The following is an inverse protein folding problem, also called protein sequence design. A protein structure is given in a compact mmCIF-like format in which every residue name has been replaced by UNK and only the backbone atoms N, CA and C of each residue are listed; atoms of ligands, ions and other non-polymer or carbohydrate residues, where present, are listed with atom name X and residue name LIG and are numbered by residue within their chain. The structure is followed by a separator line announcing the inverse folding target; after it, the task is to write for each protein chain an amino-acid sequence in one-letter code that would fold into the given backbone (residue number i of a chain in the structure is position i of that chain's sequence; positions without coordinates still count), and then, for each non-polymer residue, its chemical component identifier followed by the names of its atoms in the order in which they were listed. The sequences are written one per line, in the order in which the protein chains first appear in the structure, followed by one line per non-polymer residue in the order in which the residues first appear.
data_IF_044243469722
#
_entry.id   IF_044243469722
#
_cell.length_a   1.000
_cell.length_b   1.000
_cell.length_c   1.000
_cell.angle_alpha   90.00
_cell.angle_beta   90.00
_cell.angle_gamma   90.00
#
_symmetry.space_group_name_H-M   'P 1'
#
loop_
_entity.id
_entity.type
_entity.pdbx_description
1 polymer ?
#
# COMPACT_ATOMS: atom_id res chain seq x y z
N UNK A 1 20.98 -16.92 23.66
CA UNK A 1 20.94 -17.27 22.23
C UNK A 1 21.73 -16.43 21.49
N UNK A 2 22.56 -16.64 20.48
CA UNK A 2 23.28 -15.55 20.02
C UNK A 2 22.91 -16.15 18.45
N UNK A 3 21.71 -15.45 18.06
CA UNK A 3 20.98 -15.51 16.60
C UNK A 3 21.05 -14.46 15.44
N UNK A 4 21.59 -13.61 16.02
CA UNK A 4 22.27 -12.60 15.02
C UNK A 4 23.36 -12.08 14.34
N UNK A 5 24.38 -13.48 14.51
CA UNK A 5 25.35 -13.76 14.36
C UNK A 5 25.50 -14.90 12.87
N UNK A 6 27.13 -15.19 12.55
CA UNK A 6 27.27 -15.63 11.08
C UNK A 6 26.15 -17.02 11.30
N UNK A 7 25.50 -17.49 10.14
CA UNK A 7 24.62 -18.88 9.87
C UNK A 7 23.26 -18.48 9.80
N UNK A 8 23.00 -16.80 10.27
CA UNK A 8 21.18 -16.77 10.83
C UNK A 8 21.12 -15.69 9.52
N UNK A 9 20.08 -15.51 8.99
CA UNK A 9 18.88 -14.28 8.15
C UNK A 9 17.65 -13.98 9.10
N UNK A 10 17.90 -12.98 9.04
CA UNK A 10 16.83 -12.25 9.29
C UNK A 10 15.85 -11.57 8.26
N UNK A 11 14.52 -12.18 7.86
CA UNK A 11 13.78 -11.89 6.93
C UNK A 11 12.62 -10.81 8.15
N UNK A 12 12.73 -9.35 8.18
CA UNK A 12 11.80 -8.78 8.43
C UNK A 12 10.79 -7.72 7.53
N UNK A 13 9.69 -7.54 8.36
CA UNK A 13 8.36 -6.52 7.61
C UNK A 13 9.16 -5.17 8.22
N UNK A 14 8.43 -4.13 7.34
CA UNK A 14 8.73 -2.71 7.16
C UNK A 14 9.06 -1.77 8.23
N UNK A 15 8.56 -2.07 9.34
CA UNK A 15 8.29 -1.73 10.66
C UNK A 15 9.24 -1.97 11.56
N UNK A 16 9.62 -3.49 11.43
CA UNK A 16 11.13 -4.06 12.26
C UNK A 16 12.22 -3.72 11.65
N UNK A 17 12.07 -2.81 10.55
CA UNK A 17 13.95 -2.29 9.96
C UNK A 17 13.54 -1.24 10.43
N UNK A 18 12.70 -0.74 11.04
CA UNK A 18 13.30 0.93 11.89
C UNK A 18 13.53 0.87 13.42
N UNK A 19 13.28 -0.35 13.73
CA UNK A 19 13.62 -0.89 14.97
C UNK A 19 14.97 -0.65 15.78
N UNK A 20 15.14 0.38 16.44
CA UNK A 20 16.27 0.69 17.05
C UNK A 20 17.71 -0.72 17.09
N UNK A 21 16.89 -1.95 17.68
CA UNK A 21 17.95 -2.91 17.65
C UNK A 21 18.00 -4.01 16.77
N UNK A 22 17.21 -3.67 15.27
CA UNK A 22 17.74 -4.74 14.00
C UNK A 22 18.42 -5.02 13.80
N UNK A 23 19.40 -6.15 13.77
CA UNK A 23 20.44 -6.50 13.80
C UNK A 23 21.06 -6.35 12.53
N UNK A 24 22.58 -6.07 12.38
CA UNK A 24 23.13 -6.10 10.98
C UNK A 24 23.01 -7.11 9.62
N UNK A 25 22.85 -6.91 8.63
CA UNK A 25 22.22 -7.66 7.61
C UNK A 25 21.09 -8.53 7.46
N UNK A 26 20.21 -7.95 8.65
CA UNK A 26 18.29 -7.86 8.33
C UNK A 26 18.04 -7.27 6.72
N UNK A 27 17.32 -8.15 6.34
CA UNK A 27 17.06 -7.60 5.28
C UNK A 27 14.99 -7.42 5.17
N UNK A 28 14.38 -6.69 4.76
CA UNK A 28 12.72 -6.32 4.99
C UNK A 28 13.02 -5.63 3.52
N UNK A 29 11.24 -5.65 3.30
CA UNK A 29 10.87 -4.61 2.00
C UNK A 29 10.10 -3.39 2.71
N UNK A 30 10.54 -2.28 1.69
CA UNK A 30 9.73 -0.85 2.29
C UNK A 30 9.47 -0.64 1.20
N UNK A 31 7.44 -0.26 1.31
CA UNK A 31 6.86 0.17 0.51
C UNK A 31 6.86 1.65 -0.36
N UNK A 32 6.82 1.11 -2.03
CA UNK A 32 7.62 2.34 -2.66
C UNK A 32 6.24 3.17 -2.71
N UNK A 33 6.86 4.58 -2.56
CA UNK A 33 5.77 5.92 -2.28
C UNK A 33 4.87 5.60 -1.13
N UNK A 34 5.16 4.91 -0.42
CA UNK A 34 4.17 4.72 1.22
C UNK A 34 4.04 6.24 1.61
N UNK A 35 4.78 6.94 1.70
CA UNK A 35 4.65 8.19 2.64
C UNK A 35 4.47 9.26 1.43
N UNK A 36 3.92 9.13 0.28
CA UNK A 36 3.34 10.46 -0.60
C UNK A 36 2.14 10.34 -0.96
N UNK A 37 1.62 11.10 0.36
CA UNK A 37 0.22 11.64 0.22
C UNK A 37 -0.09 11.79 -0.74
N UNK A 38 0.19 12.92 -1.46
CA UNK A 38 -0.21 13.84 -2.51
C UNK A 38 -0.39 13.34 -3.64
N UNK A 39 0.53 12.13 -3.81
CA UNK A 39 0.38 10.97 -4.95
C UNK A 39 -0.44 10.32 -4.43
N UNK A 40 -0.97 9.54 -3.24
CA UNK A 40 -2.32 8.92 -3.03
C UNK A 40 -3.24 9.23 -2.83
N UNK A 41 -3.48 10.75 -2.30
CA UNK A 41 -4.63 11.38 -2.71
C UNK A 41 -5.13 11.57 -4.37
N UNK A 42 -4.61 11.88 -4.83
CA UNK A 42 -4.09 12.22 -6.43
C UNK A 42 -5.17 10.57 -7.13
N UNK A 43 -4.39 9.43 -6.40
CA UNK A 43 -4.82 8.08 -7.50
C UNK A 43 -6.13 7.98 -6.64
N UNK A 44 -6.10 8.11 -5.29
CA UNK A 44 -7.76 7.81 -4.88
C UNK A 44 -8.94 8.47 -5.67
N UNK A 45 -8.76 10.06 -5.86
CA UNK A 45 -9.65 10.74 -6.36
C UNK A 45 -9.87 10.07 -7.68
N UNK A 46 -9.19 9.90 -8.69
CA UNK A 46 -9.28 9.27 -10.28
C UNK A 46 -10.06 7.94 -10.23
N UNK A 47 -9.80 7.20 -8.71
CA UNK A 47 -10.37 5.89 -8.96
C UNK A 47 -11.47 6.28 -8.30
N UNK A 48 -12.20 7.06 -7.80
CA UNK A 48 -13.66 7.68 -7.35
C UNK A 48 -14.26 7.92 -8.19
N UNK A 49 -13.87 9.12 -9.12
CA UNK A 49 -14.42 9.68 -10.11
C UNK A 49 -14.20 8.71 -11.17
N UNK A 50 -13.41 7.69 -11.58
CA UNK A 50 -14.14 6.35 -12.60
C UNK A 50 -15.12 5.44 -12.12
N UNK A 51 -15.38 5.38 -10.70
CA UNK A 51 -16.27 4.77 -10.04
C UNK A 51 -17.29 5.23 -9.67
N UNK A 52 -17.97 6.38 -9.74
CA UNK A 52 -18.85 7.23 -9.84
C UNK A 52 -19.16 7.66 -11.09
N UNK A 53 -18.50 7.50 -12.04
CA UNK A 53 -19.17 7.55 -13.48
C UNK A 53 -19.95 6.46 -14.04
N UNK A 54 -18.91 5.07 -13.80
CA UNK A 54 -19.58 4.10 -13.25
C UNK A 54 -20.91 3.98 -13.21
N UNK A 55 -20.96 4.21 -11.79
CA UNK A 55 -22.62 4.27 -10.55
C UNK A 55 -23.31 5.23 -11.91
N UNK A 56 -23.42 6.13 -12.26
CA UNK A 56 -24.03 6.63 -12.87
C UNK A 56 -24.30 6.34 -14.31
N UNK A 57 -23.87 5.70 -14.81
CA UNK A 57 -23.91 5.14 -16.06
C UNK A 57 -25.01 3.68 -16.22
N UNK A 58 -24.62 2.84 -15.00
CA UNK A 58 -25.05 2.02 -14.94
C UNK A 58 -26.47 1.94 -13.78
N UNK A 59 -26.88 2.78 -12.54
CA UNK A 59 -27.81 3.06 -12.31
C UNK A 59 -28.70 4.29 -12.14
N UNK A 60 -30.00 3.82 -12.71
CA UNK A 60 -31.15 4.43 -13.20
C UNK A 60 -31.60 4.93 -12.15
N UNK A 61 -31.45 4.76 -10.84
CA UNK A 61 -31.94 5.17 -9.50
C UNK A 61 -31.01 5.17 -8.46
N UNK A 62 -30.32 6.10 -7.65
CA UNK A 62 -29.58 6.08 -6.72
C UNK A 62 -30.22 6.28 -5.08
N UNK A 63 -29.87 5.67 -3.98
CA UNK A 63 -30.08 6.51 -2.86
C UNK A 63 -29.38 6.94 -2.51
N UNK A 64 -29.53 8.66 -2.12
CA UNK A 64 -28.60 9.48 -1.12
C UNK A 64 -28.00 8.62 -0.08
N UNK A 65 -26.62 9.19 0.23
CA UNK A 65 -25.97 8.41 1.49
C UNK A 65 -26.87 9.30 2.47
N UNK A 66 -26.09 7.94 3.94
CA UNK A 66 -27.13 8.96 4.91
C UNK A 66 -26.58 10.27 5.36
N UNK A 67 -27.60 10.53 6.19
CA UNK A 67 -26.73 12.08 6.29
C UNK A 67 -25.55 12.21 7.66
N UNK A 68 -25.90 11.68 8.40
CA UNK A 68 -25.75 11.79 9.64
C UNK A 68 -25.93 10.62 10.37
N UNK A 69 -25.30 10.09 11.50
CA UNK A 69 -24.74 8.66 12.23
C UNK A 69 -26.67 8.84 13.33
N UNK A 70 -27.02 9.90 13.05
CA UNK A 70 -28.58 10.02 13.56
C UNK A 70 -29.67 9.36 12.91
N UNK A 71 -29.59 9.20 11.18
CA UNK A 71 -29.94 9.01 9.99
C UNK A 71 -30.00 7.18 10.54
N UNK A 72 -31.16 6.90 10.95
CA UNK A 72 -31.30 4.83 11.17
C UNK A 72 -32.27 4.63 10.07
N UNK A 73 -32.08 5.52 8.51
CA UNK A 73 -32.55 4.43 7.55
C UNK A 73 -31.69 3.49 7.38
N UNK A 74 -32.25 2.67 6.99
CA UNK A 74 -31.20 0.97 6.82
C UNK A 74 -30.05 1.51 5.85
N UNK A 75 -29.74 0.32 5.98
CA UNK A 75 -28.27 -0.43 5.09
C UNK A 75 -28.54 0.49 3.97
N UNK A 76 -27.56 1.85 3.22
CA UNK A 76 -26.98 2.13 2.25
C UNK A 76 -26.78 1.01 0.75
N UNK A 77 -28.04 0.41 0.49
CA UNK A 77 -27.76 -0.32 -0.92
C UNK A 77 -26.84 0.08 -1.96
N UNK A 78 -27.09 1.92 -2.49
CA UNK A 78 -25.81 2.25 -3.41
C UNK A 78 -24.85 2.12 -2.68
N UNK A 79 -24.37 2.44 -1.53
CA UNK A 79 -23.30 2.38 -1.03
C UNK A 79 -22.17 1.30 -0.78
N UNK A 80 -22.91 0.19 -0.81
CA UNK A 80 -22.51 -1.57 -1.28
C UNK A 80 -21.94 -1.39 -2.93
N UNK A 81 -22.79 -1.08 -3.53
CA UNK A 81 -22.57 -0.81 -4.83
C UNK A 81 -21.72 -0.39 -5.50
N UNK A 82 -21.60 1.28 -4.53
CA UNK A 82 -20.50 2.26 -4.80
C UNK A 82 -18.98 1.31 -4.97
N UNK A 83 -19.13 0.67 -3.65
CA UNK A 83 -17.72 0.47 -3.03
C UNK A 83 -17.42 -0.91 -4.04
N UNK A 84 -18.40 -2.16 -4.89
CA UNK A 84 -18.25 -2.75 -5.70
C UNK A 84 -17.56 -2.00 -6.90
N UNK A 85 -18.00 -0.95 -7.40
CA UNK A 85 -17.31 -0.32 -8.57
C UNK A 85 -16.22 0.35 -8.08
N UNK A 86 -16.00 0.49 -6.53
CA UNK A 86 -14.26 1.22 -6.52
C UNK A 86 -13.28 -0.38 -6.63
N UNK A 87 -14.01 -1.34 -6.46
CA UNK A 87 -13.15 -2.32 -6.48
C UNK A 87 -12.79 -2.93 -8.10
N UNK A 88 -13.13 -2.48 -9.05
CA UNK A 88 -13.57 -2.79 -10.14
C UNK A 88 -12.54 -1.85 -11.14
N UNK A 89 -12.56 -0.71 -10.51
CA UNK A 89 -11.59 0.42 -10.88
C UNK A 89 -9.88 -0.22 -11.17
N UNK A 90 -9.46 0.01 -12.48
CA UNK A 90 -7.89 -0.47 -12.62
C UNK A 90 -7.57 1.20 -13.36
N UNK A 91 -6.36 1.84 -12.31
CA UNK A 91 -5.74 3.25 -12.72
C UNK A 91 -4.78 2.76 -13.01
N UNK A 92 -3.99 2.47 -14.88
CA UNK A 92 -2.75 1.81 -15.00
C UNK A 92 -1.35 2.34 -14.82
N UNK A 93 -1.37 3.65 -14.58
CA UNK A 93 -0.86 4.65 -14.55
C UNK A 93 -0.95 5.94 -13.42
N UNK A 94 -1.64 5.29 -12.39
CA UNK A 94 -0.90 6.07 -10.97
C UNK A 94 0.15 6.79 -11.11
N UNK A 95 0.31 7.97 -9.70
CA UNK A 95 1.49 8.45 -9.17
C UNK A 95 2.27 7.68 -8.51
N UNK A 96 1.15 6.86 -8.10
CA UNK A 96 2.00 5.62 -6.72
C UNK A 96 1.98 4.22 -7.88
N UNK A 97 1.96 4.06 -9.32
CA UNK A 97 2.08 2.89 -9.94
C UNK A 97 0.80 2.60 -10.54
N UNK A 98 0.74 1.13 -10.81
CA UNK A 98 -0.96 0.67 -10.90
C UNK A 98 -1.67 0.40 -9.91
N UNK A 99 -2.93 0.77 -9.85
CA UNK A 99 -3.68 1.11 -8.66
C UNK A 99 -5.33 -0.16 -9.10
N UNK A 100 -5.49 -0.87 -8.34
CA UNK A 100 -6.21 -2.09 -8.17
C UNK A 100 -6.42 -2.79 -6.95
N UNK A 101 -7.74 -3.60 -6.84
CA UNK A 101 -7.78 -3.54 -5.39
C UNK A 101 -8.50 -5.22 -5.60
N UNK A 102 -8.11 -5.71 -4.31
CA UNK A 102 -8.57 -7.63 -4.44
C UNK A 102 -9.75 -7.35 -4.13
N UNK A 103 -10.85 -8.49 -3.54
CA UNK A 103 -12.22 -8.58 -3.35
C UNK A 103 -11.84 -7.78 -1.91
N UNK A 104 -11.12 -7.89 -0.66
CA UNK A 104 -11.46 -7.23 0.30
C UNK A 104 -11.13 -5.69 0.34
N UNK A 105 -11.02 -5.19 -0.88
CA UNK A 105 -10.76 -3.77 -0.74
C UNK A 105 -9.12 -3.34 -0.60
N UNK A 106 -8.15 -4.47 -0.41
CA UNK A 106 -6.77 -4.21 0.19
C UNK A 106 -5.77 -3.50 -1.93
N UNK A 107 -5.51 -3.30 -1.90
CA UNK A 107 -4.49 -2.73 -2.74
C UNK A 107 -3.52 -3.53 -3.14
N UNK A 108 -3.45 -4.01 -4.55
CA UNK A 108 -2.83 -5.06 -5.42
C UNK A 108 -1.59 -4.50 -6.29
N UNK A 109 -0.80 -4.88 -6.47
CA UNK A 109 0.15 -4.59 -7.56
C UNK A 109 1.51 -3.97 -6.79
N UNK A 110 1.08 -3.23 -5.53
CA UNK A 110 1.98 -2.67 -4.67
C UNK A 110 3.94 -3.12 -5.24
N UNK A 111 4.89 -1.84 -5.06
CA UNK A 111 6.26 -2.29 -5.72
C UNK A 111 7.16 -1.85 -4.04
N UNK A 112 7.68 -2.70 -3.90
CA UNK A 112 8.63 -2.36 -2.40
C UNK A 112 10.04 -2.36 -2.96
N UNK A 113 10.77 -1.51 -2.40
CA UNK A 113 12.10 -1.45 -2.17
C UNK A 113 12.81 -2.83 -1.16
N UNK A 114 13.80 -3.67 -1.61
CA UNK A 114 14.61 -4.49 -0.82
C UNK A 114 15.65 -3.67 0.04
N UNK A 115 15.49 -3.53 1.41
CA UNK A 115 16.42 -3.07 2.00
C UNK A 115 17.23 -4.07 2.52
N UNK A 116 18.68 -3.28 3.42
CA UNK A 116 19.56 -4.15 3.94
C UNK A 116 20.03 -3.69 5.02
N UNK A 117 19.90 -3.58 6.14
CA UNK A 117 20.61 -2.82 6.99
C UNK A 117 21.66 -3.12 7.33
N UNK A 118 22.87 -2.20 7.06
CA UNK A 118 24.64 -2.00 7.01
C UNK A 118 24.74 -1.47 8.37
N UNK A 119 25.31 -1.86 9.25
CA UNK A 119 26.35 -1.18 10.04
C UNK A 119 27.42 -0.26 9.83
N UNK A 120 27.58 0.91 9.90
CA UNK A 120 29.16 1.72 9.63
C UNK A 120 29.50 2.23 10.62
N UNK A 121 30.60 2.01 10.80
CA UNK A 121 31.44 2.37 11.88
C UNK A 121 32.25 4.06 11.37
N UNK A 122 30.85 4.77 12.13
CA UNK A 122 31.44 6.57 11.89
C UNK A 122 32.00 6.93 13.63
N UNK A 123 33.06 7.02 14.23
CA UNK A 123 33.13 8.06 15.12
C UNK A 123 33.22 7.48 16.26
N UNK A 124 33.24 5.78 16.45
CA UNK A 124 32.42 5.43 17.56
C UNK A 124 31.20 4.80 18.18
N UNK A 125 30.43 5.23 17.29
CA UNK A 125 28.94 4.61 17.31
C UNK A 125 28.65 4.17 16.07
N UNK A 126 28.09 3.08 16.03
CA UNK A 126 27.65 1.75 14.90
C UNK A 126 26.04 3.01 14.33
N UNK A 127 26.23 3.46 12.97
CA UNK A 127 25.41 3.48 12.69
C UNK A 127 24.34 2.78 11.60
N UNK A 128 23.03 2.01 11.88
CA UNK A 128 22.65 1.79 10.97
C UNK A 128 22.02 2.39 9.74
N UNK A 129 22.53 1.69 8.52
CA UNK A 129 21.88 2.55 7.24
C UNK A 129 20.93 1.90 6.54
N UNK A 130 20.01 2.28 5.99
CA UNK A 130 19.08 1.45 5.48
C UNK A 130 19.84 1.55 3.50
N UNK A 131 20.24 0.32 3.57
CA UNK A 131 20.83 0.32 2.49
C UNK A 131 19.92 -0.73 1.24
N UNK A 132 19.21 0.27 -0.26
CA UNK A 132 18.31 -0.26 -0.68
C UNK A 132 19.56 -1.23 -2.06
N UNK A 133 18.85 -2.86 -1.90
CA UNK A 133 19.83 -3.38 -2.19
C UNK A 133 19.10 -4.47 -3.78
N UNK A 134 17.39 -4.23 -3.72
CA UNK A 134 16.79 -4.78 -4.86
C UNK A 134 15.63 -3.82 -5.02
N UNK A 135 14.75 -4.34 -6.20
CA UNK A 135 13.29 -4.10 -5.85
C UNK A 135 12.55 -4.83 -6.50
N UNK A 136 11.54 -5.35 -5.64
CA UNK A 136 10.14 -6.06 -5.75
C UNK A 136 9.12 -4.87 -6.94
N UNK A 137 9.21 -5.64 -8.46
CA UNK A 137 8.14 -4.57 -9.23
C UNK A 137 6.88 -5.90 -9.76
N UNK A 138 6.18 -5.07 -9.49
CA UNK A 138 4.67 -5.98 -10.18
C UNK A 138 5.24 -6.43 -11.50
N UNK A 139 4.78 -7.37 -11.95
CA UNK A 139 5.53 -7.70 -13.07
C UNK A 139 4.15 -7.62 -14.24
N UNK A 140 4.49 -6.85 -15.04
CA UNK A 140 3.47 -6.00 -16.54
C UNK A 140 3.35 -7.16 -17.34
N UNK A 141 3.72 -8.45 -17.35
CA UNK A 141 3.58 -9.37 -18.57
C UNK A 141 2.19 -10.53 -18.06
N UNK A 142 1.77 -10.75 -16.77
CA UNK A 142 0.55 -11.74 -17.03
C UNK A 142 -0.65 -10.29 -16.98
N UNK A 143 -0.95 -10.05 -18.37
CA UNK A 143 -2.71 -9.45 -18.34
C UNK A 143 -3.27 -10.08 -19.90
#
# INVERSE_FOLDING_TARGET
MNMTGRGYVWVVTEQALSAGHVPSGAIGLKLVNASDEDAHITDSLYVLAMALKKLREEQNSTEPPPKDCNDTRGTWETGKKLFQYILEQVLKNGLTGKVAFDENGDRINAEYDVINIQEVNKTGHPLKNHIRVGQYKYNKVLS
#
